data_IF_934970173633
#
_entry.id   IF_934970173633
#
_cell.length_a   1.000
_cell.length_b   1.000
_cell.length_c   1.000
_cell.angle_alpha   90.00
_cell.angle_beta   90.00
_cell.angle_gamma   90.00
#
_symmetry.space_group_name_H-M   'P 1'
#
loop_
_entity.id
_entity.type
_entity.pdbx_description
1 polymer ?
#
# COMPACT_ATOMS: atom_id res chain seq x y z
N UNK A 1 -25.46 9.30 6.74
CA UNK A 1 -25.24 10.89 6.53
C UNK A 1 -25.63 10.86 5.16
N UNK A 2 -26.40 11.77 4.57
CA UNK A 2 -26.78 11.81 2.71
C UNK A 2 -25.72 13.09 2.47
N UNK A 3 -24.92 12.08 0.96
CA UNK A 3 -23.88 13.22 0.67
C UNK A 3 -24.22 14.52 0.23
N UNK A 4 -25.86 14.90 -0.20
CA UNK A 4 -26.52 16.12 0.24
C UNK A 4 -25.87 17.09 1.52
N UNK A 5 -25.72 16.63 2.24
CA UNK A 5 -25.19 17.36 3.21
C UNK A 5 -23.81 17.87 3.65
N UNK A 6 -23.22 17.59 2.77
CA UNK A 6 -21.83 18.22 2.29
C UNK A 6 -21.70 19.22 1.75
N UNK A 7 -21.51 20.49 2.00
CA UNK A 7 -20.69 21.73 1.17
C UNK A 7 -19.52 21.83 0.72
N UNK A 8 -19.13 21.70 -0.69
CA UNK A 8 -17.75 21.84 -0.82
C UNK A 8 -16.97 23.49 -0.34
N UNK A 9 -16.45 23.18 0.44
CA UNK A 9 -15.32 24.28 0.70
C UNK A 9 -15.28 25.81 -0.31
N UNK A 10 -14.82 27.24 0.00
CA UNK A 10 -14.76 27.70 -0.93
C UNK A 10 -13.23 28.36 -0.94
N UNK A 11 -12.85 27.95 -2.15
CA UNK A 11 -11.47 28.41 -2.37
C UNK A 11 -11.15 29.67 -1.69
N UNK A 12 -10.06 30.06 -1.46
CA UNK A 12 -9.65 31.67 -0.93
C UNK A 12 -9.26 32.46 -1.87
N UNK A 13 -9.02 32.35 -3.29
CA UNK A 13 -9.21 33.23 -4.21
C UNK A 13 -10.74 32.79 -5.08
N UNK A 14 -11.77 33.35 -4.91
CA UNK A 14 -12.46 33.46 -5.79
C UNK A 14 -12.80 32.56 -7.52
N UNK A 15 -13.20 31.74 -7.95
CA UNK A 15 -13.06 31.57 -9.55
C UNK A 15 -14.03 32.72 -9.53
N UNK A 16 -13.19 33.26 -10.89
CA UNK A 16 -13.99 34.43 -11.74
C UNK A 16 -14.55 33.72 -13.20
N UNK A 17 -15.46 34.95 -13.29
CA UNK A 17 -15.73 34.00 -15.09
C UNK A 17 -14.96 34.64 -15.57
N UNK A 18 -15.23 33.82 -16.86
CA UNK A 18 -13.87 35.05 -18.29
C UNK A 18 -14.58 35.91 -18.42
N UNK A 19 -15.54 36.36 -18.25
CA UNK A 19 -16.13 37.72 -18.34
C UNK A 19 -15.21 38.67 -17.45
N UNK A 20 -15.86 38.18 -16.11
CA UNK A 20 -14.93 39.07 -14.96
C UNK A 20 -13.37 39.30 -15.36
N UNK A 21 -12.67 37.99 -15.49
CA UNK A 21 -11.20 38.29 -15.48
C UNK A 21 -10.86 38.85 -16.80
N UNK A 22 -11.55 38.83 -18.49
CA UNK A 22 -11.13 39.70 -19.22
C UNK A 22 -11.42 41.34 -19.22
N UNK A 23 -11.83 41.44 -17.82
CA UNK A 23 -12.34 43.15 -17.41
C UNK A 23 -10.96 43.34 -16.47
N UNK A 24 -10.41 42.54 -16.16
CA UNK A 24 -8.70 42.95 -15.79
C UNK A 24 -7.91 43.67 -16.00
N UNK A 25 -6.85 44.47 -15.72
CA UNK A 25 -6.00 44.76 -16.54
C UNK A 25 -4.98 43.35 -16.66
N UNK A 26 -4.01 43.52 -17.54
CA UNK A 26 -2.87 42.80 -17.78
C UNK A 26 -2.36 41.95 -16.73
N UNK A 27 -1.87 43.46 -15.71
CA UNK A 27 -1.09 43.17 -14.11
C UNK A 27 -2.10 41.98 -13.19
N UNK A 28 -3.09 42.50 -13.23
CA UNK A 28 -4.10 42.05 -12.28
C UNK A 28 -4.80 40.46 -12.74
N UNK A 29 -4.57 40.32 -14.25
CA UNK A 29 -4.57 39.11 -14.60
C UNK A 29 -3.65 38.07 -14.46
N UNK A 30 -2.47 38.42 -14.84
CA UNK A 30 -1.21 37.84 -14.40
C UNK A 30 -1.24 37.96 -12.71
N UNK A 31 -1.89 38.51 -11.81
CA UNK A 31 -1.41 38.59 -10.50
C UNK A 31 -2.24 37.36 -10.10
N UNK A 32 -3.98 37.53 -10.25
CA UNK A 32 -4.58 36.64 -10.23
C UNK A 32 -4.38 35.27 -10.83
N UNK A 33 -3.76 35.09 -11.88
CA UNK A 33 -3.30 33.89 -12.07
C UNK A 33 -2.37 33.29 -11.17
N UNK A 34 -1.45 33.62 -11.00
CA UNK A 34 -0.17 33.41 -9.92
C UNK A 34 -1.05 33.07 -8.23
N UNK A 35 -1.64 33.73 -8.02
CA UNK A 35 -2.31 33.77 -7.03
C UNK A 35 -3.28 32.12 -6.63
N UNK A 36 -4.13 32.05 -8.21
CA UNK A 36 -5.03 30.88 -8.14
C UNK A 36 -3.68 29.68 -8.47
N UNK A 37 -2.71 29.75 -9.18
CA UNK A 37 -2.05 28.60 -9.27
C UNK A 37 -1.83 28.09 -8.14
N UNK A 38 -1.20 28.84 -6.71
CA UNK A 38 -0.30 29.10 -6.08
C UNK A 38 -1.61 28.39 -4.50
N UNK A 39 -2.71 28.77 -4.88
CA UNK A 39 -3.46 28.52 -3.73
C UNK A 39 -3.43 26.83 -3.11
N UNK A 40 -3.45 26.49 -2.04
CA UNK A 40 -3.67 25.48 -1.52
C UNK A 40 -5.35 25.03 -1.02
N UNK A 41 -5.51 24.01 -0.55
CA UNK A 41 -7.01 24.04 -0.01
C UNK A 41 -6.72 25.20 1.11
N UNK A 42 -7.93 25.60 1.35
CA UNK A 42 -8.01 26.73 2.80
C UNK A 42 -7.70 25.71 4.13
N UNK A 43 -8.41 24.49 4.30
CA UNK A 43 -8.21 24.07 5.62
C UNK A 43 -6.77 23.83 6.16
N UNK A 44 -5.98 23.78 4.82
CA UNK A 44 -4.22 23.22 4.85
C UNK A 44 -3.34 24.94 4.51
N UNK A 45 -4.35 26.22 4.73
CA UNK A 45 -3.32 26.97 5.48
C UNK A 45 -2.82 27.13 6.55
N UNK A 46 -2.71 26.26 7.36
CA UNK A 46 -2.16 26.34 9.14
C UNK A 46 -1.02 25.62 8.48
N UNK A 47 -0.39 24.79 7.16
CA UNK A 47 0.87 24.79 7.03
C UNK A 47 2.02 25.74 6.99
N UNK A 48 1.31 26.73 7.13
CA UNK A 48 2.34 28.05 7.04
C UNK A 48 3.01 28.03 8.46
N UNK A 49 2.29 28.03 9.25
CA UNK A 49 2.48 27.60 10.78
C UNK A 49 3.45 26.55 10.94
N UNK A 50 5.15 26.77 11.82
CA UNK A 50 5.98 26.02 11.98
C UNK A 50 5.64 24.83 12.98
N UNK A 51 5.74 23.83 12.67
CA UNK A 51 5.79 22.79 13.55
C UNK A 51 6.44 21.35 12.93
N UNK A 52 7.35 20.88 14.27
CA UNK A 52 7.63 19.46 13.78
C UNK A 52 7.45 18.65 13.05
N UNK A 53 6.08 18.27 13.57
CA UNK A 53 5.40 16.66 12.59
C UNK A 53 3.90 17.55 12.10
N UNK A 54 3.84 17.73 10.92
CA UNK A 54 2.54 17.71 10.17
C UNK A 54 1.68 16.28 9.72
N UNK A 55 0.64 15.98 10.47
CA UNK A 55 -0.32 14.46 10.20
C UNK A 55 -1.44 15.09 9.27
N UNK A 56 -1.50 15.33 8.19
CA UNK A 56 -2.45 15.15 6.88
C UNK A 56 -3.57 14.07 6.17
N UNK A 57 -4.37 13.70 6.95
CA UNK A 57 -4.92 12.82 6.74
C UNK A 57 -5.92 12.48 6.45
N UNK A 58 -7.09 11.84 5.79
CA UNK A 58 -8.95 11.81 5.28
C UNK A 58 -8.69 11.11 3.88
N UNK A 59 -9.87 11.03 3.48
CA UNK A 59 -10.08 10.43 1.97
C UNK A 59 -9.78 10.71 1.01
N UNK A 60 -9.93 9.94 -0.24
CA UNK A 60 -9.31 10.37 -1.65
C UNK A 60 -10.35 11.41 -2.13
N UNK A 61 -9.60 12.41 -3.37
CA UNK A 61 -10.24 13.37 -3.54
C UNK A 61 -9.71 14.81 -2.74
N UNK A 62 -8.93 14.60 -1.37
CA UNK A 62 -9.47 15.59 -0.65
C UNK A 62 -8.23 16.71 -0.99
N UNK A 63 -6.31 16.47 -1.79
CA UNK A 63 -6.22 17.39 -2.49
C UNK A 63 -5.07 17.17 -1.42
N UNK A 64 -4.81 16.79 -0.79
CA UNK A 64 -3.92 16.39 0.17
C UNK A 64 -2.45 16.68 -0.23
N UNK A 65 -2.15 15.66 -0.87
CA UNK A 65 -0.87 15.51 -1.50
C UNK A 65 -0.45 16.37 -2.44
N UNK A 66 -1.65 16.97 -3.27
CA UNK A 66 -1.59 18.32 -4.11
C UNK A 66 -0.91 19.23 -3.47
N UNK A 67 -1.66 19.57 -2.20
CA UNK A 67 -1.26 21.18 -1.62
C UNK A 67 -0.27 20.94 -0.48
N UNK A 68 0.34 19.62 -0.22
CA UNK A 68 1.71 19.99 0.54
C UNK A 68 2.60 19.81 -0.67
N UNK A 69 2.52 19.17 -1.91
CA UNK A 69 3.37 19.39 -2.99
C UNK A 69 3.69 21.13 -3.43
N UNK A 70 2.99 21.41 -3.46
CA UNK A 70 1.96 22.84 -3.80
C UNK A 70 2.93 24.20 -2.38
N UNK A 71 2.52 23.44 -0.90
CA UNK A 71 3.39 24.35 -0.44
C UNK A 71 4.86 23.69 -0.21
N UNK A 72 5.43 22.80 -0.56
CA UNK A 72 6.79 22.25 -0.16
C UNK A 72 7.74 23.07 -1.35
N UNK A 73 7.09 22.69 -2.82
CA UNK A 73 7.64 23.84 -3.81
C UNK A 73 7.65 24.92 -3.84
N UNK A 74 6.94 25.56 -3.23
CA UNK A 74 6.79 27.42 -2.97
C UNK A 74 7.75 27.67 -1.84
N UNK A 75 7.70 27.10 -0.94
CA UNK A 75 9.23 26.87 0.39
C UNK A 75 9.98 26.97 -0.32
N UNK A 76 10.25 25.77 -1.13
CA UNK A 76 11.47 25.49 -1.34
C UNK A 76 12.14 26.38 -2.55
N UNK A 77 11.30 27.11 -3.25
CA UNK A 77 11.83 28.50 -3.97
C UNK A 77 11.97 29.74 -3.25
N UNK A 78 10.88 29.78 -2.25
CA UNK A 78 11.37 30.94 -1.33
C UNK A 78 12.78 30.89 -0.50
N UNK A 79 12.90 29.69 0.05
CA UNK A 79 14.52 29.76 0.74
C UNK A 79 15.33 28.33 0.55
N UNK A 80 16.36 28.31 0.80
CA UNK A 80 17.15 26.98 0.29
C UNK A 80 17.02 26.11 1.42
N UNK A 81 16.15 24.65 1.06
CA UNK A 81 16.26 24.08 1.41
C UNK A 81 16.70 22.32 1.13
N UNK A 82 16.89 21.12 2.10
CA UNK A 82 16.77 19.67 1.36
C UNK A 82 15.52 18.83 1.95
N UNK A 83 14.95 18.37 0.97
CA UNK A 83 13.72 17.96 0.96
C UNK A 83 13.85 16.58 0.58
N UNK A 84 13.19 15.98 1.64
CA UNK A 84 13.60 14.26 1.90
C UNK A 84 12.12 13.57 1.46
N UNK A 85 12.27 13.36 0.07
CA UNK A 85 10.74 12.73 -0.42
C UNK A 85 10.43 11.17 -0.15
N UNK A 86 9.92 10.38 0.25
CA UNK A 86 9.82 9.07 1.21
C UNK A 86 8.52 8.68 0.75
N UNK A 87 8.38 6.94 0.62
CA UNK A 87 7.59 6.06 1.12
C UNK A 87 8.15 4.70 1.62
N UNK A 88 7.52 3.82 1.78
CA UNK A 88 7.99 2.20 2.24
C UNK A 88 8.24 2.09 0.84
N UNK A 89 8.39 1.87 -0.41
CA UNK A 89 8.41 0.87 -1.08
C UNK A 89 9.39 1.71 -2.31
N UNK A 90 10.65 1.80 -2.81
CA UNK A 90 10.82 3.20 -3.61
C UNK A 90 10.78 3.02 -4.80
N UNK A 91 9.93 1.87 -5.73
CA UNK A 91 9.72 1.84 -7.09
C UNK A 91 8.40 2.81 -7.09
N UNK A 92 7.29 2.79 -5.94
CA UNK A 92 6.18 3.55 -6.49
C UNK A 92 6.34 4.92 -6.33
N UNK A 93 7.68 5.33 -5.89
CA UNK A 93 7.82 6.67 -5.26
C UNK A 93 8.22 7.30 -6.78
N UNK A 94 9.42 6.53 -7.38
CA UNK A 94 9.91 7.54 -8.65
C UNK A 94 8.62 7.51 -9.69
N UNK A 95 7.48 7.06 -9.70
CA UNK A 95 6.60 7.34 -10.73
C UNK A 95 5.51 8.56 -10.14
N UNK A 96 5.23 8.37 -8.86
CA UNK A 96 3.78 9.29 -8.68
C UNK A 96 4.78 10.69 -7.72
N UNK A 97 5.23 10.37 -6.87
CA UNK A 97 5.76 11.81 -5.92
C UNK A 97 6.50 12.77 -6.54
N UNK A 98 7.42 11.93 -7.62
CA UNK A 98 8.30 12.53 -8.44
C UNK A 98 7.57 13.15 -9.56
N UNK A 99 6.95 12.60 -10.02
CA UNK A 99 5.80 13.16 -10.82
C UNK A 99 4.67 14.09 -10.26
N UNK A 100 4.45 13.97 -9.18
CA UNK A 100 3.28 15.31 -8.90
C UNK A 100 4.13 16.42 -8.71
N UNK A 101 5.64 16.34 -7.97
CA UNK A 101 6.41 17.82 -7.68
C UNK A 101 6.65 18.40 -8.88
N UNK A 102 7.03 17.57 -10.14
CA UNK A 102 7.11 17.93 -11.37
C UNK A 102 6.17 18.85 -11.65
N UNK A 103 5.04 18.49 -11.96
CA UNK A 103 4.02 19.05 -12.36
C UNK A 103 3.11 20.24 -11.43
N UNK A 104 3.41 20.21 -10.49
CA UNK A 104 3.20 21.62 -9.29
C UNK A 104 4.44 22.61 -9.53
N UNK A 105 5.24 22.30 -9.46
CA UNK A 105 6.64 23.05 -10.20
C UNK A 105 6.05 24.09 -11.30
N UNK A 106 5.68 23.11 -12.54
CA UNK A 106 5.44 23.40 -13.80
C UNK A 106 3.59 24.27 -13.84
N UNK A 107 2.98 23.80 -13.35
CA UNK A 107 1.92 24.50 -12.65
C UNK A 107 1.71 25.57 -12.38
N UNK A 108 2.59 25.75 -10.99
CA UNK A 108 3.04 27.53 -10.59
C UNK A 108 3.63 28.34 -10.91
N UNK A 109 4.54 27.93 -12.39
CA UNK A 109 5.25 28.57 -12.68
C UNK A 109 6.36 29.34 -12.12
N UNK A 110 6.96 28.41 -10.71
CA UNK A 110 8.09 28.68 -9.75
C UNK A 110 9.38 28.53 -11.14
N UNK A 111 10.09 29.64 -10.63
CA UNK A 111 11.23 30.11 -11.22
C UNK A 111 12.37 29.29 -10.48
N UNK A 112 13.56 29.11 -11.45
CA UNK A 112 14.90 28.40 -11.11
C UNK A 112 14.96 27.31 -10.89
N UNK A 113 13.90 26.73 -11.37
CA UNK A 113 13.88 24.62 -11.19
C UNK A 113 14.52 23.79 -11.86
N UNK A 114 15.27 22.96 -11.96
CA UNK A 114 15.90 22.39 -13.05
C UNK A 114 15.88 21.01 -12.61
N UNK A 115 14.66 20.46 -13.24
CA UNK A 115 14.81 18.80 -13.62
C UNK A 115 14.85 18.33 -14.47
N UNK A 116 15.43 16.86 -14.20
CA UNK A 116 16.19 16.07 -14.60
C UNK A 116 15.65 14.79 -13.80
N UNK A 117 16.02 13.65 -15.02
CA UNK A 117 15.55 12.49 -14.70
C UNK A 117 15.86 11.74 -12.88
N UNK A 118 17.03 11.83 -12.49
CA UNK A 118 17.07 11.42 -10.97
C UNK A 118 17.17 13.02 -9.93
N UNK A 119 17.15 13.97 -10.44
CA UNK A 119 17.75 15.27 -9.57
C UNK A 119 16.63 16.34 -9.89
N UNK A 120 16.19 16.95 -8.93
CA UNK A 120 15.26 17.92 -9.09
C UNK A 120 15.65 19.04 -8.23
N UNK A 121 16.62 20.12 -8.60
CA UNK A 121 16.99 21.19 -7.68
C UNK A 121 16.69 22.44 -8.27
N UNK A 122 16.77 23.22 -7.03
CA UNK A 122 16.21 24.95 -7.71
C UNK A 122 18.16 25.67 -7.13
N UNK A 123 18.26 26.92 -8.40
CA UNK A 123 18.66 28.03 -8.22
C UNK A 123 19.52 29.00 -7.11
N UNK A 124 18.25 28.69 -6.19
CA UNK A 124 18.92 28.97 -4.86
C UNK A 124 19.80 27.86 -3.69
N UNK A 125 19.73 26.62 -4.39
CA UNK A 125 20.11 25.50 -3.72
C UNK A 125 19.36 24.33 -3.21
N UNK A 126 18.38 24.85 -3.62
CA UNK A 126 16.96 23.62 -2.61
C UNK A 126 17.40 22.24 -3.91
N UNK A 127 17.35 21.33 -2.83
CA UNK A 127 17.01 19.76 -3.92
C UNK A 127 16.26 19.03 -3.06
N UNK A 128 15.79 18.13 -4.41
CA UNK A 128 14.81 17.14 -3.55
C UNK A 128 15.24 15.48 -3.61
N UNK A 129 15.59 15.03 -2.78
CA UNK A 129 15.84 13.60 -2.73
C UNK A 129 14.70 12.54 -2.46
N UNK A 130 14.76 11.65 -3.06
CA UNK A 130 13.81 10.44 -3.24
C UNK A 130 14.66 9.41 -2.64
N UNK A 131 13.57 8.78 -1.60
CA UNK A 131 14.55 7.24 -0.98
C UNK A 131 12.86 6.83 -0.52
N UNK A 132 13.34 5.12 -0.63
CA UNK A 132 12.18 4.59 -0.20
C UNK A 132 12.87 3.64 1.15
N UNK A 133 12.15 3.33 1.82
CA UNK A 133 12.45 3.15 3.27
C UNK A 133 12.54 1.91 3.85
N UNK A 134 12.41 0.66 2.97
CA UNK A 134 11.70 -1.01 3.38
C UNK A 134 13.07 -1.64 3.23
N UNK A 135 14.13 -0.93 2.66
CA UNK A 135 15.18 -1.68 2.65
C UNK A 135 16.55 -1.36 3.73
N UNK A 136 17.33 -2.45 4.85
CA UNK A 136 18.49 -1.92 5.39
C UNK A 136 19.75 -1.67 5.28
N UNK A 137 19.72 -2.16 3.22
CA UNK A 137 20.51 -0.56 2.67
C UNK A 137 20.07 0.54 2.45
N UNK A 138 18.99 0.35 2.13
CA UNK A 138 18.39 1.99 1.99
C UNK A 138 18.28 2.82 3.80
N UNK A 139 17.95 2.36 4.70
CA UNK A 139 17.99 2.70 6.33
C UNK A 139 19.58 3.21 6.58
N UNK A 140 20.77 2.43 6.06
CA UNK A 140 22.18 3.14 5.75
C UNK A 140 22.32 4.43 5.02
N UNK A 141 21.79 3.96 3.29
CA UNK A 141 22.07 5.03 2.74
C UNK A 141 21.05 6.49 3.00
N UNK A 142 20.02 6.87 3.86
CA UNK A 142 19.82 7.81 4.56
C UNK A 142 20.86 8.47 5.17
N UNK A 143 21.87 7.64 6.25
CA UNK A 143 22.87 8.47 6.95
C UNK A 143 23.48 9.17 6.50
N UNK A 144 24.17 8.41 5.01
CA UNK A 144 24.52 9.48 3.98
C UNK A 144 24.14 11.28 3.88
N UNK A 145 22.84 11.40 3.54
CA UNK A 145 22.44 12.68 3.39
C UNK A 145 22.45 13.65 4.53
N UNK A 146 22.62 14.72 4.25
CA UNK A 146 23.54 15.22 5.22
C UNK A 146 22.34 16.61 5.07
N UNK A 147 22.26 17.34 5.69
CA UNK A 147 21.45 18.94 6.20
C UNK A 147 19.83 18.62 5.21
N UNK A 148 19.12 17.42 5.47
CA UNK A 148 17.65 17.52 5.49
C UNK A 148 16.89 18.23 6.49
N UNK A 149 16.17 19.06 5.72
CA UNK A 149 15.60 20.10 6.71
C UNK A 149 13.90 19.87 6.11
N UNK A 150 13.51 19.07 5.37
CA UNK A 150 11.94 18.94 4.79
C UNK A 150 11.78 17.19 4.66
N UNK A 151 10.65 16.71 5.30
CA UNK A 151 11.02 15.43 4.63
C UNK A 151 9.32 15.15 4.52
N UNK A 152 8.95 14.88 3.53
CA UNK A 152 7.82 14.57 3.02
C UNK A 152 7.25 13.15 2.74
N UNK A 153 6.53 12.03 3.81
CA UNK A 153 6.35 10.85 3.89
C UNK A 153 4.74 10.60 3.18
N UNK A 154 4.82 10.29 2.17
CA UNK A 154 3.79 9.90 1.31
C UNK A 154 2.78 8.65 0.97
N UNK A 155 1.80 8.48 1.02
CA UNK A 155 1.09 6.86 1.04
C UNK A 155 1.37 6.78 2.56
N UNK A 156 1.78 7.32 3.95
CA UNK A 156 2.29 7.11 4.70
C UNK A 156 1.91 6.39 6.08
N UNK A 157 0.25 5.90 5.62
CA UNK A 157 -0.51 4.38 6.17
C UNK A 157 0.36 3.34 6.04
N UNK A 158 1.23 3.08 4.80
CA UNK A 158 1.97 2.09 4.49
C UNK A 158 3.29 1.96 5.30
N UNK A 159 3.76 2.81 6.03
CA UNK A 159 5.19 2.83 6.70
C UNK A 159 5.10 2.28 8.02
N UNK A 160 6.11 1.13 7.78
CA UNK A 160 6.25 0.26 9.13
C UNK A 160 6.59 0.96 10.20
N UNK A 161 6.59 0.56 11.31
CA UNK A 161 7.37 0.85 12.70
C UNK A 161 8.60 0.57 12.76
N UNK A 162 9.75 0.00 12.33
CA UNK A 162 10.51 0.23 11.67
C UNK A 162 11.01 1.37 11.01
N UNK A 163 10.52 1.30 9.65
CA UNK A 163 10.89 2.79 8.96
C UNK A 163 10.76 4.35 9.81
N UNK A 164 9.74 3.91 10.53
CA UNK A 164 9.50 5.59 11.76
C UNK A 164 10.45 5.32 12.31
N UNK A 165 11.16 4.30 13.29
CA UNK A 165 12.23 4.32 14.17
C UNK A 165 13.57 4.67 13.44
N UNK A 166 13.68 3.77 12.54
CA UNK A 166 14.80 4.70 11.50
C UNK A 166 14.93 5.69 11.17
N UNK A 167 13.68 6.72 9.98
CA UNK A 167 13.70 7.77 9.45
C UNK A 167 13.98 9.09 10.94
N UNK A 168 12.64 8.94 11.87
CA UNK A 168 13.29 10.25 13.00
C UNK A 168 14.22 10.41 13.27
N UNK A 169 15.11 9.58 14.07
CA UNK A 169 16.45 10.16 14.58
C UNK A 169 17.49 10.47 13.73
N UNK A 170 17.15 10.32 12.51
CA UNK A 170 18.26 10.22 11.15
C UNK A 170 17.99 11.96 10.84
N UNK A 171 16.94 12.62 10.65
CA UNK A 171 16.87 13.80 10.92
C UNK A 171 17.09 14.86 11.89
N UNK A 172 18.07 15.26 12.18
CA UNK A 172 18.76 16.29 12.84
C UNK A 172 18.87 18.05 12.59
N UNK A 173 18.65 17.83 11.40
CA UNK A 173 18.63 19.54 11.77
C UNK A 173 17.74 20.05 12.65
N UNK A 174 18.14 21.32 12.85
CA UNK A 174 17.22 22.21 13.85
C UNK A 174 16.08 22.56 12.99
N UNK A 175 14.78 22.79 13.76
CA UNK A 175 13.62 23.43 12.78
C UNK A 175 13.51 22.14 11.90
N UNK A 176 13.92 20.85 11.85
CA UNK A 176 13.31 19.95 10.44
C UNK A 176 11.91 19.65 10.59
N UNK A 177 11.39 19.38 9.51
CA UNK A 177 9.76 19.56 9.53
C UNK A 177 9.25 18.09 8.69
N UNK A 178 8.39 17.26 9.13
CA UNK A 178 7.75 16.53 8.90
C UNK A 178 6.59 16.28 8.27
N UNK A 179 6.43 15.97 6.83
CA UNK A 179 5.01 15.65 6.51
C UNK A 179 4.00 14.33 6.21
N UNK A 180 3.58 13.94 6.90
CA UNK A 180 3.06 12.57 6.71
C UNK A 180 1.54 12.94 5.89
N UNK A 181 1.08 12.38 4.71
CA UNK A 181 -0.12 12.48 3.55
C UNK A 181 -0.36 11.03 3.72
N UNK A 182 -1.26 10.68 3.73
CA UNK A 182 -2.25 9.37 4.16
C UNK A 182 -3.55 9.62 4.41
N UNK A 183 -4.05 7.93 3.58
CA UNK A 183 -5.51 7.80 4.04
C UNK A 183 -5.56 6.63 5.02
N UNK A 184 -5.81 6.87 6.08
CA UNK A 184 -6.30 6.47 7.59
C UNK A 184 -6.34 4.69 7.13
N UNK A 185 -5.78 3.60 7.18
CA UNK A 185 -6.19 2.11 7.20
C UNK A 185 -6.79 2.20 8.45
N UNK A 186 -5.95 1.77 9.63
CA UNK A 186 -6.22 1.15 10.69
C UNK A 186 -6.13 2.16 11.93
N UNK A 187 -6.73 1.97 12.95
CA UNK A 187 -5.84 2.73 14.14
C UNK A 187 -4.43 2.33 14.36
N UNK A 188 -4.21 1.23 14.15
CA UNK A 188 -2.74 0.32 14.33
C UNK A 188 -1.71 0.80 13.57
N UNK A 189 -2.52 1.75 12.40
CA UNK A 189 -1.21 2.49 11.16
C UNK A 189 0.37 2.90 12.24
N UNK A 190 1.07 2.27 11.76
CA UNK A 190 2.59 3.03 12.55
C UNK A 190 2.46 4.48 12.17
N UNK A 191 2.01 5.45 11.60
CA UNK A 191 1.91 6.31 11.24
C UNK A 191 1.66 6.81 12.65
N UNK A 192 0.21 6.40 12.99
CA UNK A 192 -0.69 7.01 13.94
C UNK A 192 0.06 7.41 15.28
N UNK A 193 0.68 6.88 15.33
CA UNK A 193 2.10 7.02 16.58
C UNK A 193 2.62 8.63 16.43
N UNK A 194 2.59 9.02 15.62
CA UNK A 194 2.98 10.61 14.85
C UNK A 194 1.76 11.96 16.30
N UNK A 195 0.48 11.33 15.41
CA UNK A 195 0.11 12.07 16.21
C UNK A 195 -0.15 12.02 17.63
N UNK A 196 0.91 11.88 18.31
CA UNK A 196 0.64 11.50 20.04
C UNK A 196 2.42 12.30 20.18
N UNK A 197 3.00 12.39 19.66
CA UNK A 197 4.13 13.42 19.77
C UNK A 197 3.94 14.97 20.24
N UNK A 198 5.10 15.33 20.66
CA UNK A 198 4.86 16.75 21.44
C UNK A 198 5.04 17.83 19.60
N UNK A 199 4.99 18.83 19.33
CA UNK A 199 4.66 19.44 18.23
C UNK A 199 4.00 18.84 16.85
N UNK A 200 2.61 18.50 17.31
CA UNK A 200 1.98 17.95 15.56
C UNK A 200 0.88 19.00 15.59
N UNK A 201 1.12 18.97 14.64
CA UNK A 201 -0.20 19.56 13.44
C UNK A 201 -0.60 18.46 13.17
N UNK A 202 -1.67 18.20 13.74
CA UNK A 202 -3.23 16.86 13.25
C UNK A 202 -3.87 17.45 12.60
N UNK A 203 -4.19 17.40 11.02
CA UNK A 203 -5.14 17.73 10.25
C UNK A 203 -6.25 16.58 9.29
N UNK A 204 -7.12 16.47 9.53
CA UNK A 204 -8.26 15.62 9.03
C UNK A 204 -8.61 16.67 7.87
N UNK A 205 -8.51 16.26 6.28
CA UNK A 205 -9.04 17.01 5.23
C UNK A 205 -9.81 15.71 4.19
N UNK A 206 -10.95 16.10 3.64
CA UNK A 206 -11.66 14.95 3.18
C UNK A 206 -11.96 15.67 1.92
N UNK A 207 -12.73 15.14 1.11
CA UNK A 207 -13.28 15.59 -0.30
C UNK A 207 -14.08 17.10 -0.40
N UNK A 208 -15.08 17.39 0.67
CA UNK A 208 -15.71 18.38 0.88
C UNK A 208 -14.88 19.73 1.19
N UNK A 209 -13.59 19.55 1.75
CA UNK A 209 -12.60 20.41 2.25
C UNK A 209 -12.17 21.10 0.64
N UNK A 210 -11.99 20.28 -0.28
CA UNK A 210 -11.51 20.65 -1.56
C UNK A 210 -12.42 21.65 -2.55
N UNK A 211 -11.90 22.42 -2.83
CA UNK A 211 -12.87 23.56 -3.59
C UNK A 211 -13.12 23.22 -5.31
N UNK A 212 -11.52 22.07 -5.23
CA UNK A 212 -11.02 21.92 -6.72
C UNK A 212 -12.09 20.64 -6.73
N UNK A 213 -12.93 19.71 -6.48
CA UNK A 213 -13.20 18.20 -5.79
C UNK A 213 -13.67 18.25 -7.55
N UNK A 214 -12.98 17.16 -8.27
CA UNK A 214 -13.59 16.84 -9.79
C UNK A 214 -14.83 15.89 -9.77
N UNK A 215 -15.85 16.90 -10.63
CA UNK A 215 -16.95 16.01 -10.25
C UNK A 215 -17.32 15.03 -10.85
N UNK A 216 -15.88 14.23 -11.82
CA UNK A 216 -15.95 12.78 -12.13
C UNK A 216 -15.89 12.09 -10.69
N UNK A 217 -15.26 12.51 -9.86
CA UNK A 217 -14.95 11.64 -8.84
C UNK A 217 -16.07 11.88 -7.75
N UNK A 218 -16.89 12.97 -7.88
CA UNK A 218 -18.13 13.17 -7.04
C UNK A 218 -18.97 11.83 -7.81
N UNK A 219 -19.26 11.75 -9.31
CA UNK A 219 -20.03 10.96 -9.47
C UNK A 219 -19.87 9.18 -8.92
N UNK A 220 -18.40 8.95 -8.97
CA UNK A 220 -17.64 7.27 -8.56
C UNK A 220 -17.90 7.40 -7.29
N UNK A 221 -18.05 8.70 -6.21
CA UNK A 221 -18.28 8.21 -4.79
C UNK A 221 -19.82 8.08 -4.61
N UNK A 222 -20.10 8.85 -5.20
CA UNK A 222 -21.83 8.87 -5.31
C UNK A 222 -22.35 7.19 -5.62
N UNK A 223 -21.48 6.74 -6.37
CA UNK A 223 -21.63 5.36 -6.50
C UNK A 223 -21.68 4.08 -5.64
N UNK A 224 -20.29 4.49 -5.14
CA UNK A 224 -19.68 3.67 -4.45
C UNK A 224 -20.81 4.01 -2.88
N UNK A 225 -21.00 5.07 -2.39
CA UNK A 225 -21.96 5.07 -1.59
C UNK A 225 -23.40 4.40 -1.35
N UNK A 226 -23.30 4.43 -2.47
CA UNK A 226 -25.19 3.01 -2.66
C UNK A 226 -24.55 1.63 -2.94
N UNK A 227 -23.09 1.45 -3.31
CA UNK A 227 -22.75 0.06 -3.16
C UNK A 227 -21.90 -0.81 -2.21
N UNK A 228 -21.22 0.58 -1.82
CA UNK A 228 -20.90 -0.58 -0.09
C UNK A 228 -20.46 1.05 0.60
N UNK A 229 -21.63 1.48 1.61
CA UNK A 229 -21.40 2.49 2.38
C UNK A 229 -20.34 2.67 3.33
N UNK A 230 -19.83 1.81 3.86
CA UNK A 230 -18.37 1.71 5.12
C UNK A 230 -17.48 1.64 4.72
N UNK A 231 -17.11 0.82 3.49
CA UNK A 231 -15.80 1.27 1.98
C UNK A 231 -15.74 2.85 1.56
N UNK A 232 -16.64 3.12 1.14
CA UNK A 232 -16.89 4.13 0.78
C UNK A 232 -16.53 5.27 1.88
N UNK A 233 -17.10 5.42 3.07
CA UNK A 233 -16.75 6.52 4.34
C UNK A 233 -15.16 6.17 4.83
N UNK A 234 -14.75 4.87 4.27
CA UNK A 234 -13.16 4.70 4.36
C UNK A 234 -12.58 5.60 3.66
N UNK A 235 -13.05 5.18 1.70
CA UNK A 235 -12.38 5.75 0.77
C UNK A 235 -12.54 7.29 0.58
N UNK A 236 -13.24 8.07 0.88
CA UNK A 236 -14.07 9.18 0.73
C UNK A 236 -13.99 10.15 1.83
N UNK A 237 -14.36 9.40 3.21
CA UNK A 237 -13.94 10.30 4.36
C UNK A 237 -13.02 9.87 5.32
N UNK A 238 -12.22 9.14 4.88
CA UNK A 238 -10.81 9.15 5.66
C UNK A 238 -11.53 8.40 7.27
N UNK A 239 -12.27 7.92 6.77
CA UNK A 239 -12.48 6.86 8.46
C UNK A 239 -11.79 5.42 8.39
N UNK A 240 -11.46 5.08 9.83
CA UNK A 240 -10.86 4.08 9.91
C UNK A 240 -11.57 2.81 9.20
N UNK A 241 -10.90 1.43 8.37
CA UNK A 241 -11.35 1.12 7.68
C UNK A 241 -12.12 -0.09 8.91
N UNK A 242 -13.36 -0.59 9.01
CA UNK A 242 -14.24 -1.53 9.69
C UNK A 242 -13.94 -2.99 9.58
N UNK A 243 -13.14 -3.65 10.12
CA UNK A 243 -13.58 -5.19 10.34
C UNK A 243 -14.58 -5.72 10.47
N UNK A 244 -15.12 -6.44 9.76
CA UNK A 244 -16.24 -7.60 9.71
C UNK A 244 -15.41 -8.31 11.19
N UNK A 245 -16.99 -8.47 11.75
CA UNK A 245 -17.21 -9.61 12.39
C UNK A 245 -16.67 -10.94 12.51
N UNK A 246 -16.76 -11.56 11.33
CA UNK A 246 -16.74 -12.52 11.13
C UNK A 246 -15.21 -12.57 9.87
N UNK A 247 -14.42 -11.72 10.31
CA UNK A 247 -13.09 -12.09 9.49
C UNK A 247 -12.68 -13.28 9.98
N UNK A 248 -11.24 -13.67 9.09
CA UNK A 248 -10.76 -15.34 9.53
C UNK A 248 -9.76 -14.89 10.44
N UNK A 249 -9.26 -13.45 10.22
CA UNK A 249 -8.07 -12.99 10.55
C UNK A 249 -8.16 -11.38 11.58
N UNK A 250 -7.99 -11.39 12.51
CA UNK A 250 -7.74 -9.69 13.06
C UNK A 250 -6.77 -9.00 12.19
N UNK A 251 -7.17 -7.56 12.07
CA UNK A 251 -5.53 -6.57 11.48
C UNK A 251 -4.61 -6.48 12.57
N UNK A 252 -4.91 -6.71 13.68
CA UNK A 252 -4.17 -6.55 14.85
C UNK A 252 -3.15 -7.72 14.09
N UNK A 253 -3.88 -9.06 14.71
CA UNK A 253 -2.93 -10.41 14.21
C UNK A 253 -1.99 -10.13 12.98
N UNK A 254 -2.27 -9.73 11.92
CA UNK A 254 -1.68 -9.81 10.67
C UNK A 254 -0.55 -8.81 10.69
N UNK A 255 -0.89 -7.51 11.35
CA UNK A 255 0.03 -6.04 11.77
C UNK A 255 1.25 -6.97 12.33
N UNK A 256 0.86 -7.89 13.39
CA UNK A 256 2.11 -7.87 14.43
C UNK A 256 2.79 -9.40 13.62
N UNK A 257 2.57 -9.48 12.68
CA UNK A 257 2.83 -10.47 11.73
C UNK A 257 4.16 -10.30 10.90
N UNK A 258 3.64 -9.26 10.08
CA UNK A 258 4.02 -8.15 9.84
C UNK A 258 5.45 -7.28 10.11
N UNK A 259 5.65 -7.05 11.27
CA UNK A 259 6.74 -6.47 12.26
C UNK A 259 7.03 -7.29 12.83
N UNK A 260 7.26 -8.62 13.32
CA UNK A 260 7.95 -9.38 14.00
C UNK A 260 9.16 -9.83 13.51
N UNK A 261 9.89 -9.83 14.23
CA UNK A 261 11.24 -9.91 14.09
C UNK A 261 11.64 -11.42 14.77
N UNK A 262 12.06 -12.41 14.06
CA UNK A 262 12.48 -13.66 14.54
C UNK A 262 13.66 -14.09 13.57
N UNK A 263 14.00 -15.79 14.15
CA UNK A 263 15.40 -15.96 13.43
C UNK A 263 15.07 -17.24 12.35
N UNK A 264 15.23 -16.72 11.47
CA UNK A 264 15.39 -17.11 9.97
C UNK A 264 15.52 -19.45 9.92
N UNK A 265 15.78 -19.43 11.00
CA UNK A 265 15.80 -21.43 11.02
C UNK A 265 15.27 -21.87 10.66
N UNK A 266 15.22 -22.58 10.08
CA UNK A 266 14.76 -24.03 9.20
C UNK A 266 14.78 -23.89 7.66
N UNK A 267 13.48 -24.84 7.25
CA UNK A 267 13.45 -24.77 5.54
C UNK A 267 13.41 -23.89 4.92
N UNK A 268 14.02 -24.07 3.58
CA UNK A 268 13.92 -23.38 2.70
C UNK A 268 12.29 -23.72 1.86
N UNK A 269 11.17 -23.34 1.46
CA UNK A 269 10.45 -23.31 0.95
C UNK A 269 9.58 -22.50 -0.05
N UNK A 270 8.83 -23.06 -1.11
CA UNK A 270 8.15 -22.03 -1.99
C UNK A 270 6.69 -22.23 -2.30
N UNK A 271 5.88 -21.94 -2.44
CA UNK A 271 4.54 -21.71 -2.38
C UNK A 271 4.08 -21.20 -3.94
N UNK A 272 3.22 -21.42 -4.94
CA UNK A 272 2.66 -20.85 -6.35
C UNK A 272 1.04 -21.12 -6.34
N UNK A 273 0.56 -20.01 -6.28
CA UNK A 273 -0.86 -19.71 -6.44
C UNK A 273 -0.80 -19.65 -8.12
N UNK A 274 -1.26 -20.30 -8.69
CA UNK A 274 -0.94 -20.78 -10.25
C UNK A 274 -2.42 -20.18 -11.07
N UNK A 275 -2.24 -19.02 -11.88
CA UNK A 275 -3.25 -17.82 -12.60
C UNK A 275 -2.98 -18.43 -13.91
N UNK A 276 -3.92 -18.35 -15.00
CA UNK A 276 -4.06 -18.42 -16.58
C UNK A 276 -4.28 -16.92 -17.10
N UNK A 277 -3.81 -16.65 -18.42
CA UNK A 277 -3.80 -15.93 -19.28
C UNK A 277 -5.57 -14.88 -18.48
N UNK A 278 -5.03 -14.08 -18.34
CA UNK A 278 -6.86 -12.93 -17.79
C UNK A 278 -6.31 -12.08 -16.47
N UNK A 279 -7.22 -11.70 -15.93
CA UNK A 279 -7.03 -10.70 -15.17
C UNK A 279 -6.18 -11.13 -13.72
N UNK A 280 -6.36 -12.65 -13.23
CA UNK A 280 -5.38 -12.70 -12.21
C UNK A 280 -4.31 -12.83 -12.54
N UNK A 281 -3.95 -12.87 -11.37
CA UNK A 281 -1.94 -12.99 -10.98
C UNK A 281 -1.55 -14.52 -10.84
N UNK A 282 -0.25 -14.89 -11.41
CA UNK A 282 -0.04 -15.92 -10.23
C UNK A 282 1.32 -15.39 -9.07
N UNK A 283 1.23 -16.21 -8.40
CA UNK A 283 1.63 -15.46 -7.12
C UNK A 283 2.70 -16.44 -6.45
N UNK A 284 3.87 -16.10 -6.84
CA UNK A 284 4.94 -17.34 -5.75
C UNK A 284 5.30 -16.36 -4.29
N UNK A 285 5.19 -17.35 -3.45
CA UNK A 285 5.93 -17.19 -2.00
C UNK A 285 7.00 -17.65 -1.80
N UNK A 286 8.27 -17.41 -0.82
CA UNK A 286 9.24 -18.06 0.16
C UNK A 286 9.58 -18.06 1.19
N UNK A 287 9.29 -18.92 1.85
CA UNK A 287 9.64 -18.90 2.98
C UNK A 287 11.38 -19.40 4.03
N UNK A 288 11.79 -18.99 4.69
CA UNK A 288 12.66 -19.88 5.22
C UNK A 288 12.44 -20.19 6.97
N UNK A 289 12.26 -21.58 7.69
CA UNK A 289 11.09 -21.87 8.74
C UNK A 289 9.89 -21.08 8.80
N UNK A 290 10.36 -20.15 9.69
CA UNK A 290 8.66 -19.09 10.17
C UNK A 290 9.01 -17.84 9.50
N UNK A 291 9.93 -17.51 8.64
CA UNK A 291 9.83 -16.05 7.90
C UNK A 291 9.62 -16.41 6.75
N UNK A 292 8.98 -15.55 5.72
CA UNK A 292 8.89 -15.14 4.85
C UNK A 292 10.00 -14.64 3.85
N UNK A 293 10.15 -14.97 3.14
CA UNK A 293 11.80 -14.11 2.63
C UNK A 293 11.28 -13.50 0.77
N UNK A 294 10.32 -13.73 0.13
CA UNK A 294 9.63 -13.21 -0.88
C UNK A 294 8.24 -13.25 -1.21
N UNK A 295 7.74 -12.82 -1.21
CA UNK A 295 6.13 -12.31 -2.44
C UNK A 295 6.36 -11.68 -3.68
N UNK A 296 6.25 -12.72 -5.18
CA UNK A 296 6.44 -12.05 -5.78
C UNK A 296 5.12 -12.49 -6.99
N UNK A 297 4.62 -11.16 -7.42
CA UNK A 297 3.48 -11.35 -8.63
C UNK A 297 3.99 -11.23 -9.91
N UNK A 298 3.17 -12.25 -10.79
CA UNK A 298 3.95 -12.25 -12.52
C UNK A 298 2.17 -12.28 -13.05
N UNK A 299 2.05 -11.45 -14.24
CA UNK A 299 0.64 -11.04 -14.76
C UNK A 299 1.25 -11.75 -16.11
N UNK A 300 0.57 -12.19 -16.84
CA UNK A 300 0.32 -12.83 -18.63
C UNK A 300 1.39 -13.69 -18.52
N UNK A 301 2.03 -14.44 -17.91
CA UNK A 301 3.45 -15.06 -18.40
C UNK A 301 2.79 -17.03 -18.59
N UNK A 302 3.31 -17.27 -19.59
CA UNK A 302 3.60 -18.52 -19.47
C UNK A 302 4.06 -19.65 -18.52
N UNK A 303 3.14 -21.28 -18.15
CA UNK A 303 3.65 -21.84 -17.01
C UNK A 303 5.01 -22.41 -17.11
N UNK A 304 5.77 -22.48 -18.61
CA UNK A 304 7.39 -22.37 -18.97
C UNK A 304 7.78 -21.20 -18.38
N UNK A 305 7.71 -19.83 -18.33
CA UNK A 305 8.42 -18.95 -17.53
C UNK A 305 7.91 -18.85 -16.11
N UNK A 306 6.83 -19.19 -15.95
CA UNK A 306 6.71 -19.26 -14.35
C UNK A 306 7.56 -20.42 -13.99
N UNK A 307 7.85 -21.24 -14.04
CA UNK A 307 8.85 -22.59 -13.81
C UNK A 307 9.84 -21.89 -13.82
N UNK A 308 10.49 -20.92 -15.08
CA UNK A 308 12.24 -20.35 -14.71
C UNK A 308 11.91 -19.61 -13.30
N UNK A 309 11.01 -19.09 -13.64
CA UNK A 309 11.09 -17.71 -12.23
C UNK A 309 10.98 -18.80 -10.74
N UNK A 310 10.19 -19.63 -10.70
CA UNK A 310 10.56 -20.43 -9.14
C UNK A 310 11.92 -21.54 -9.30
N UNK A 311 12.49 -21.36 -10.41
CA UNK A 311 13.84 -22.06 -10.36
C UNK A 311 15.19 -21.25 -10.44
N UNK A 312 14.55 -20.13 -10.43
CA UNK A 312 15.79 -18.83 -9.94
C UNK A 312 15.36 -18.64 -9.00
N UNK A 313 14.16 -19.03 -7.90
CA UNK A 313 14.43 -18.08 -6.55
C UNK A 313 14.49 -19.75 -5.76
N UNK A 314 14.56 -21.16 -6.14
CA UNK A 314 15.10 -22.27 -5.66
C UNK A 314 16.48 -22.48 -5.68
N UNK A 315 17.14 -21.56 -6.35
CA UNK A 315 18.57 -21.34 -6.50
C UNK A 315 19.16 -23.09 -6.91
N UNK A 316 18.60 -23.27 -7.75
CA UNK A 316 18.78 -25.27 -8.38
C UNK A 316 19.08 -26.13 -7.31
N UNK A 317 18.31 -25.92 -6.11
CA UNK A 317 18.17 -26.66 -5.20
C UNK A 317 16.59 -27.34 -5.21
N UNK A 318 16.99 -29.01 -6.05
CA UNK A 318 16.13 -29.98 -6.17
C UNK A 318 15.23 -30.19 -5.32
N UNK A 319 15.60 -30.27 -4.14
CA UNK A 319 14.89 -30.93 -2.99
C UNK A 319 13.97 -29.72 -2.26
N UNK A 320 14.17 -28.37 -2.75
CA UNK A 320 13.00 -27.79 -2.27
C UNK A 320 11.94 -28.21 -2.23
N UNK A 321 11.51 -27.94 -1.20
CA UNK A 321 9.75 -28.22 -0.80
C UNK A 321 8.99 -27.20 -1.99
N UNK A 322 8.35 -27.52 -3.12
CA UNK A 322 7.69 -26.63 -3.79
C UNK A 322 6.07 -26.94 -3.92
N UNK A 323 5.39 -26.16 -3.40
CA UNK A 323 3.82 -26.33 -3.05
C UNK A 323 3.11 -25.30 -4.62
N UNK A 324 2.29 -26.39 -4.96
CA UNK A 324 1.51 -25.73 -6.28
C UNK A 324 -0.22 -25.54 -6.02
N UNK A 325 -0.52 -24.81 -6.21
CA UNK A 325 -2.16 -25.02 -6.29
C UNK A 325 -2.39 -25.38 -7.85
N UNK A 326 -2.43 -26.82 -7.75
CA UNK A 326 -3.03 -27.45 -9.06
C UNK A 326 -4.08 -27.40 -9.63
N UNK A 327 -5.08 -27.02 -8.89
CA UNK A 327 -6.26 -26.83 -9.07
C UNK A 327 -6.68 -25.83 -11.10
N UNK A 328 -7.31 -26.73 -11.88
CA UNK A 328 -7.25 -26.12 -12.92
C UNK A 328 -5.86 -26.43 -13.89
N UNK A 329 -4.79 -25.02 -14.14
CA UNK A 329 -3.64 -25.10 -14.89
C UNK A 329 -2.62 -25.69 -13.83
N UNK A 330 -2.19 -25.34 -12.73
CA UNK A 330 -1.33 -25.41 -11.81
C UNK A 330 -0.43 -26.87 -12.19
N UNK A 331 -1.65 -28.28 -12.30
CA UNK A 331 -0.78 -29.03 -12.58
C UNK A 331 0.13 -29.42 -13.99
N UNK A 332 0.02 -28.83 -14.68
CA UNK A 332 1.07 -28.41 -15.36
C UNK A 332 2.52 -27.99 -15.20
N UNK A 333 2.42 -26.70 -14.09
CA UNK A 333 3.76 -26.79 -13.36
C UNK A 333 4.02 -27.67 -12.38
N UNK A 334 3.77 -28.32 -12.17
CA UNK A 334 4.12 -29.58 -11.24
C UNK A 334 4.95 -30.84 -12.16
N UNK A 335 4.06 -30.70 -13.25
CA UNK A 335 4.48 -31.93 -14.27
C UNK A 335 5.77 -31.24 -14.58
N UNK A 336 5.87 -30.24 -15.01
CA UNK A 336 6.94 -29.40 -15.93
C UNK A 336 8.30 -29.49 -14.71
N UNK A 337 7.77 -28.71 -13.36
CA UNK A 337 9.19 -29.08 -12.50
C UNK A 337 9.34 -30.31 -11.87
N UNK A 338 8.64 -31.29 -11.83
CA UNK A 338 9.13 -32.74 -11.70
C UNK A 338 9.60 -33.17 -12.85
N UNK A 339 9.68 -33.05 -14.09
CA UNK A 339 10.29 -33.55 -15.22
C UNK A 339 11.73 -32.82 -15.62
N UNK A 340 11.87 -31.87 -14.85
CA UNK A 340 13.42 -30.72 -14.64
C UNK A 340 13.98 -31.48 -13.79
N UNK A 341 13.16 -32.52 -12.53
CA UNK A 341 14.04 -33.07 -11.48
C UNK A 341 13.72 -32.57 -10.42
N UNK A 342 12.90 -31.86 -9.58
CA UNK A 342 12.74 -31.03 -8.59
C UNK A 342 11.35 -32.50 -8.19
N UNK A 343 12.63 -32.88 -7.01
CA UNK A 343 11.99 -34.13 -6.14
C UNK A 343 10.74 -33.82 -5.32
N UNK A 344 10.85 -32.70 -4.41
CA UNK A 344 9.58 -32.46 -3.40
C UNK A 344 8.49 -31.15 -4.26
N UNK A 345 7.62 -31.64 -5.04
CA UNK A 345 7.11 -30.98 -5.68
C UNK A 345 5.83 -31.34 -4.97
N UNK A 346 4.88 -30.56 -4.68
CA UNK A 346 3.62 -30.93 -3.97
C UNK A 346 2.27 -30.16 -4.67
N UNK A 347 1.57 -30.69 -5.06
CA UNK A 347 0.37 -30.47 -5.90
C UNK A 347 -0.84 -29.93 -4.66
N UNK A 348 -1.36 -29.06 -4.48
CA UNK A 348 -2.28 -28.97 -3.42
C UNK A 348 -3.79 -28.36 -4.08
N UNK A 349 -4.56 -29.40 -4.16
CA UNK A 349 -6.40 -29.25 -4.89
C UNK A 349 -7.16 -28.39 -3.67
N UNK A 350 -7.01 -27.26 -4.09
CA UNK A 350 -8.10 -26.74 -3.37
C UNK A 350 -9.61 -27.00 -3.30
N UNK A 351 -9.65 -28.30 -4.33
CA UNK A 351 -11.78 -28.97 -4.34
C UNK A 351 -11.54 -30.24 -2.83
N UNK A 352 -10.27 -30.15 -2.48
CA UNK A 352 -10.04 -31.68 -1.81
C UNK A 352 -10.39 -31.54 -0.10
N UNK A 353 -10.71 -32.34 0.18
CA UNK A 353 -11.59 -32.38 1.58
C UNK A 353 -10.56 -31.90 2.52
N UNK A 354 -10.62 -31.15 3.64
CA UNK A 354 -10.07 -30.58 4.65
C UNK A 354 -8.96 -32.12 5.56
N UNK A 355 -8.54 -31.67 6.25
CA UNK A 355 -7.84 -33.00 7.52
C UNK A 355 -8.53 -33.14 8.28
N UNK A 356 -9.37 -31.89 8.90
CA UNK A 356 -10.24 -32.33 9.75
C UNK A 356 -11.40 -31.96 9.21
N UNK A 357 -12.17 -32.95 9.55
CA UNK A 357 -13.77 -32.94 8.42
C UNK A 357 -14.83 -31.98 9.01
N UNK A 358 -14.38 -32.37 10.66
CA UNK A 358 -15.38 -32.19 11.51
C UNK A 358 -15.12 -30.44 11.91
N UNK A 359 -14.21 -29.90 11.73
CA UNK A 359 -14.27 -28.27 12.11
C UNK A 359 -14.65 -27.64 10.85
N UNK A 360 -13.97 -28.39 9.59
CA UNK A 360 -13.76 -27.27 8.21
C UNK A 360 -14.83 -27.66 7.53
N UNK A 361 -15.44 -27.11 6.47
CA UNK A 361 -16.24 -27.69 5.15
C UNK A 361 -15.58 -27.71 3.98
N UNK A 362 -14.66 -27.57 4.06
CA UNK A 362 -13.26 -27.52 3.02
C UNK A 362 -12.11 -27.82 3.29
N UNK A 363 -11.13 -27.59 2.52
CA UNK A 363 -9.58 -27.39 2.62
C UNK A 363 -9.23 -26.09 2.58
N UNK A 364 -9.76 -25.07 1.51
CA UNK A 364 -9.66 -23.56 2.24
C UNK A 364 -9.31 -23.21 3.21
N UNK A 365 -10.87 -23.70 4.02
CA UNK A 365 -11.82 -23.26 5.47
C UNK A 365 -10.46 -23.75 6.33
N UNK A 366 -9.98 -24.71 6.24
CA UNK A 366 -8.78 -25.39 6.77
C UNK A 366 -7.57 -24.48 6.58
N UNK A 367 -6.87 -23.93 5.54
CA UNK A 367 -6.21 -23.34 5.43
C UNK A 367 -6.44 -22.06 6.14
N UNK A 368 -6.88 -21.40 6.05
CA UNK A 368 -7.07 -20.07 6.27
C UNK A 368 -7.61 -20.15 7.77
N UNK A 369 -8.47 -20.91 8.54
CA UNK A 369 -8.49 -21.02 9.72
C UNK A 369 -7.31 -21.43 10.83
N UNK A 370 -6.56 -22.52 10.46
CA UNK A 370 -5.42 -23.05 10.86
C UNK A 370 -3.90 -22.26 10.48
N UNK A 371 -3.89 -21.02 9.84
CA UNK A 371 -2.81 -20.28 9.55
C UNK A 371 -2.49 -20.01 10.91
N UNK A 372 -0.98 -20.10 11.15
CA UNK A 372 -0.18 -19.84 12.10
C UNK A 372 0.11 -18.63 12.63
N UNK A 373 -0.54 -17.18 12.14
CA UNK A 373 -0.38 -15.92 12.18
C UNK A 373 0.11 -15.04 13.96
N UNK A 374 0.19 -16.15 14.34
CA UNK A 374 1.18 -15.88 15.94
C UNK A 374 2.51 -16.30 16.16
N UNK A 375 2.54 -17.07 14.72
CA UNK A 375 4.13 -17.28 14.90
C UNK A 375 4.86 -17.00 13.82
N UNK A 376 4.21 -16.81 12.61
CA UNK A 376 5.08 -16.37 11.50
C UNK A 376 5.69 -14.76 11.68
N UNK A 377 6.37 -14.58 10.44
CA UNK A 377 6.81 -13.15 10.47
C UNK A 377 6.61 -12.80 8.64
N UNK A 378 6.43 -12.60 8.94
CA UNK A 378 5.46 -11.94 6.88
C UNK A 378 6.00 -10.64 6.35
N UNK A 379 6.28 -10.63 5.48
CA UNK A 379 6.44 -9.51 4.77
C UNK A 379 5.25 -8.21 4.54
N UNK A 380 5.71 -6.93 5.21
CA UNK A 380 4.70 -6.00 4.92
C UNK A 380 4.39 -5.33 3.25
N UNK A 381 3.33 -5.58 3.32
CA UNK A 381 2.84 -5.56 2.07
C UNK A 381 1.22 -5.68 1.94
N UNK A 382 0.77 -4.29 1.24
CA UNK A 382 -0.43 -3.80 1.75
C UNK A 382 -1.52 -4.52 0.90
N UNK A 383 -1.08 -5.24 -0.30
CA UNK A 383 -1.72 -6.30 -0.86
C UNK A 383 -2.48 -7.49 -0.27
N UNK A 384 -1.20 -7.89 0.65
CA UNK A 384 -1.21 -8.80 1.54
C UNK A 384 -1.83 -9.21 2.81
N UNK A 385 -1.68 -7.67 3.03
CA UNK A 385 -2.61 -7.49 4.16
C UNK A 385 -3.89 -7.27 4.18
N UNK A 386 -4.30 -6.14 3.23
CA UNK A 386 -5.91 -6.61 2.48
C UNK A 386 -6.57 -8.36 2.44
N UNK A 387 -5.91 -8.65 2.19
CA UNK A 387 -6.31 -9.98 1.24
C UNK A 387 -6.59 -11.10 2.64
N UNK A 388 -5.55 -10.91 3.91
CA UNK A 388 -5.53 -11.67 5.23
C UNK A 388 -6.52 -11.07 6.01
N UNK A 389 -6.88 -9.78 6.23
CA UNK A 389 -7.92 -9.50 6.87
C UNK A 389 -9.02 -9.21 6.70
N UNK A 390 -9.28 -8.77 5.31
CA UNK A 390 -10.53 -8.88 4.52
C UNK A 390 -11.47 -10.75 4.60
N UNK A 391 -10.89 -11.30 4.07
CA UNK A 391 -11.71 -12.49 4.47
C UNK A 391 -12.45 -13.05 5.17
N UNK A 392 -14.06 -13.42 4.94
CA UNK A 392 -14.77 -13.57 5.99
C UNK A 392 -15.15 -15.33 6.15
N UNK A 393 -15.71 -15.63 7.05
CA UNK A 393 -16.07 -16.93 7.13
C UNK A 393 -17.76 -17.04 8.10
N UNK A 394 -18.05 -18.28 7.91
CA UNK A 394 -19.55 -18.41 8.23
C UNK A 394 -19.35 -19.74 8.43
N UNK A 395 -20.70 -20.31 9.23
CA UNK A 395 -20.85 -22.15 9.70
C UNK A 395 -21.78 -22.37 8.66
N UNK A 396 -20.90 -23.70 8.21
CA UNK A 396 -22.34 -24.28 7.66
C UNK A 396 -23.41 -25.09 8.42
N UNK A 397 -24.05 -26.03 7.58
CA UNK A 397 -25.46 -26.25 8.36
C UNK A 397 -25.11 -27.64 9.17
N UNK A 398 -23.65 -27.73 9.12
CA UNK A 398 -23.05 -28.60 10.22
C UNK A 398 -21.91 -28.10 11.95
N UNK A 399 -22.70 -26.99 11.57
CA UNK A 399 -21.75 -25.95 12.45
C UNK A 399 -20.03 -25.84 12.12
N UNK A 400 -19.29 -26.67 10.91
CA UNK A 400 -18.13 -26.43 10.52
C UNK A 400 -17.51 -24.99 10.08
N UNK A 401 -16.65 -24.41 10.09
CA UNK A 401 -16.24 -23.24 9.32
C UNK A 401 -15.98 -23.45 8.49
N UNK A 402 -16.41 -22.34 7.64
CA UNK A 402 -16.15 -22.19 5.99
C UNK A 402 -15.93 -20.63 5.77
N UNK A 403 -14.71 -21.13 4.86
CA UNK A 403 -14.34 -19.39 4.50
C UNK A 403 -15.25 -19.39 3.10
N UNK A 404 -15.86 -17.58 2.88
CA UNK A 404 -16.46 -17.55 1.46
C UNK A 404 -15.61 -17.68 0.48
N UNK A 405 -16.41 -18.25 -0.19
CA UNK A 405 -16.07 -18.60 -1.93
C UNK A 405 -15.27 -17.67 -2.43
N UNK A 406 -14.46 -17.58 -3.04
CA UNK A 406 -13.57 -16.59 -4.03
C UNK A 406 -14.76 -15.97 -5.09
N UNK A 407 -15.40 -16.25 -5.27
CA UNK A 407 -16.23 -15.32 -6.39
C UNK A 407 -17.04 -14.42 -5.55
N UNK A 408 -17.54 -14.87 -4.33
CA UNK A 408 -18.14 -14.13 -2.68
C UNK A 408 -17.03 -12.93 -2.58
N UNK A 409 -15.71 -13.31 -2.07
CA UNK A 409 -14.61 -12.42 -2.02
C UNK A 409 -14.36 -11.49 -3.55
N UNK A 410 -14.74 -11.81 -4.67
CA UNK A 410 -14.15 -10.88 -5.87
C UNK A 410 -15.33 -10.32 -5.97
N UNK A 411 -16.54 -10.34 -6.05
CA UNK A 411 -17.57 -9.94 -6.01
C UNK A 411 -17.29 -8.41 -4.92
N UNK A 412 -17.04 -8.65 -3.69
CA UNK A 412 -16.67 -7.69 -2.71
C UNK A 412 -15.52 -6.63 -2.95
N UNK A 413 -14.32 -7.38 -3.35
CA UNK A 413 -13.32 -6.94 -3.79
C UNK A 413 -13.10 -5.92 -5.04
N UNK A 414 -14.23 -5.65 -5.73
CA UNK A 414 -14.09 -5.00 -6.97
C UNK A 414 -13.71 -5.77 -8.23
N UNK A 415 -13.84 -7.26 -8.28
CA UNK A 415 -13.04 -7.86 -9.19
C UNK A 415 -11.86 -8.65 -8.82
N UNK A 416 -11.22 -8.42 -7.43
CA UNK A 416 -9.79 -8.90 -6.96
C UNK A 416 -10.01 -10.07 -6.50
N UNK A 417 -9.39 -11.06 -6.97
CA UNK A 417 -8.74 -12.57 -6.31
C UNK A 417 -7.88 -12.35 -5.05
N UNK A 418 -8.12 -13.10 -3.97
CA UNK A 418 -6.92 -13.30 -2.32
C UNK A 418 -5.89 -14.25 -2.72
N UNK A 419 -4.95 -13.84 -3.75
CA UNK A 419 -4.01 -14.57 -5.11
C UNK A 419 -2.67 -14.71 -3.90
N UNK A 420 -2.37 -13.63 -3.34
CA UNK A 420 -1.25 -13.69 -2.26
C UNK A 420 -1.63 -13.81 -1.53
N UNK A 421 -2.87 -14.02 -0.53
CA UNK A 421 -3.54 -15.04 0.12
C UNK A 421 -2.97 -16.20 0.39
N UNK A 422 -3.54 -16.57 -0.59
CA UNK A 422 -3.97 -18.24 -0.94
C UNK A 422 -2.46 -19.14 -1.22
N UNK A 423 -1.44 -18.06 -1.84
CA UNK A 423 -0.47 -18.40 -1.98
C UNK A 423 0.77 -18.57 -1.05
N UNK A 424 0.60 -17.68 0.01
CA UNK A 424 0.88 -17.59 1.54
C UNK A 424 0.21 -18.81 2.35
N UNK A 425 -0.90 -19.06 2.48
CA UNK A 425 -1.50 -19.93 3.29
C UNK A 425 -1.09 -21.18 2.83
N UNK A 426 -1.18 -21.62 1.82
CA UNK A 426 -0.48 -23.06 0.94
C UNK A 426 1.14 -22.93 1.31
N UNK A 427 1.88 -21.80 1.57
CA UNK A 427 3.42 -21.93 2.25
C UNK A 427 3.41 -22.50 3.41
N UNK A 428 2.67 -22.09 4.51
CA UNK A 428 2.69 -22.83 5.61
C UNK A 428 1.64 -23.66 5.63
N UNK A 429 0.99 -23.87 5.05
CA UNK A 429 -0.16 -25.12 5.05
C UNK A 429 0.73 -26.71 4.95
N UNK A 430 0.44 -28.01 6.01
CA UNK A 430 1.81 -28.98 6.12
C UNK A 430 0.45 -30.07 5.85
N UNK A 431 0.31 -30.20 4.04
CA UNK A 431 -0.23 -31.64 4.39
C UNK A 431 0.31 -33.11 4.70
N UNK A 432 -1.07 -33.92 5.26
CA UNK A 432 -0.71 -35.16 4.98
C UNK A 432 -0.20 -36.34 3.77
N UNK A 433 0.99 -36.00 3.50
CA UNK A 433 1.52 -36.55 2.74
C UNK A 433 1.39 -38.32 3.07
N UNK A 434 0.21 -39.32 2.82
CA UNK A 434 0.31 -40.38 2.75
C UNK A 434 1.67 -41.40 1.90
N UNK A 435 2.32 -40.76 2.43
CA UNK A 435 3.67 -42.06 1.50
C UNK A 435 3.21 -43.43 1.72
N UNK A 436 3.16 -44.53 0.35
CA UNK A 436 2.72 -45.69 0.68
C UNK A 436 4.65 -46.41 1.03
N UNK A 437 4.04 -46.64 2.18
CA UNK A 437 5.25 -47.59 2.44
C UNK A 437 5.68 -48.56 1.64
N UNK A 438 6.82 -48.43 1.27
CA UNK A 438 7.41 -49.05 0.16
C UNK A 438 8.43 -50.99 0.75
N UNK A 439 7.03 -51.62 0.64
CA UNK A 439 7.60 -52.76 1.87
C UNK A 439 8.78 -53.54 0.15
#
# INVERSE_FOLDING_TARGET
MRISDYKLAEPEIPKISKTQFLKLTPEKQKEYLRLYKTQIIPKLSVLREHHRFYTIHGGRGSGKSTSVAKWLTQKMTAETHTLLCTREIQNSLAESSYQMLVDMIAYQELGGWNVQKEKIFNDNGSKIIFHGLRDNKSANSLKSYVNIDLVWCEEAQSLSANSLRLLLPTIREEGAEFYFTYNPETEEDAVEIIKTRQDVLDVEVNWNDNPFFPEQLKMEMEADFKTDPDEAEHVWNGQYRKQADNAVMSRLAVHEAMEREITDEGDWQIAVDVARYGSDSSIISMRKGLVMKALKEYKNISLVELCGHIEVMAGNNHDMTIKVDETGVGGGVVDILQGRGYRNVIGINFGSKPQDTDKFADLPSEMWCTFPISDVSLLNDSGLFHELTDRRFSYDHKARRQVESKDSYKARNGGKSPDKADSVLMLYYEPKINRPMLY
#
